data_IF_974636475992
#
_entry.id   IF_974636475992
#
_cell.length_a   1.000
_cell.length_b   1.000
_cell.length_c   1.000
_cell.angle_alpha   90.00
_cell.angle_beta   90.00
_cell.angle_gamma   90.00
#
_symmetry.space_group_name_H-M   'P 1'
#
loop_
_entity.id
_entity.type
_entity.pdbx_description
1 polymer ?
#
# COMPACT_ATOMS: atom_id res chain seq x y z
N UNK A 1 -5.44 3.72 -20.39
CA UNK A 1 -6.19 4.52 -19.52
C UNK A 1 -5.90 6.42 -19.77
N UNK A 2 -7.10 6.84 -19.79
CA UNK A 2 -6.38 8.09 -19.99
C UNK A 2 -6.57 8.72 -18.80
N UNK A 3 -6.15 10.06 -18.38
CA UNK A 3 -5.60 10.72 -17.35
C UNK A 3 -7.47 11.05 -16.27
N UNK A 4 -8.20 11.27 -17.73
CA UNK A 4 -9.47 11.23 -17.27
C UNK A 4 -10.41 10.44 -16.85
N UNK A 5 -9.89 9.19 -17.03
CA UNK A 5 -10.75 8.21 -16.97
C UNK A 5 -10.39 8.14 -15.65
N UNK A 6 -9.09 8.12 -15.22
CA UNK A 6 -8.19 7.51 -13.62
C UNK A 6 -8.90 8.63 -12.97
N UNK A 7 -8.92 9.55 -13.13
CA UNK A 7 -9.55 11.19 -12.30
C UNK A 7 -10.78 10.68 -11.64
N UNK A 8 -11.50 10.30 -12.42
CA UNK A 8 -13.12 9.63 -12.78
C UNK A 8 -13.11 8.26 -11.49
N UNK A 9 -12.56 7.65 -11.97
CA UNK A 9 -12.24 6.29 -11.15
C UNK A 9 -11.80 7.19 -9.27
N UNK A 10 -10.92 7.57 -9.41
CA UNK A 10 -10.86 8.31 -8.00
C UNK A 10 -11.71 8.92 -7.16
N UNK A 11 -12.62 9.82 -7.81
CA UNK A 11 -13.86 10.41 -7.34
C UNK A 11 -14.76 9.35 -6.90
N UNK A 12 -14.75 8.27 -8.07
CA UNK A 12 -15.88 7.15 -7.26
C UNK A 12 -15.50 6.09 -6.48
N UNK A 13 -14.50 5.97 -6.82
CA UNK A 13 -13.93 5.01 -5.76
C UNK A 13 -12.84 5.06 -4.32
N UNK A 14 -12.52 6.39 -4.46
CA UNK A 14 -11.48 6.55 -3.34
C UNK A 14 -12.28 6.08 -1.71
N UNK A 15 -13.29 6.52 -1.73
CA UNK A 15 -14.16 5.56 -0.38
C UNK A 15 -14.13 4.28 -0.29
N UNK A 16 -14.18 3.71 -1.22
CA UNK A 16 -13.51 2.24 -0.87
C UNK A 16 -12.05 1.55 -0.68
N UNK A 17 -11.26 2.32 -1.13
CA UNK A 17 -9.71 2.08 -0.80
C UNK A 17 -9.68 2.56 0.27
N UNK A 18 -9.98 3.85 0.64
CA UNK A 18 -9.90 4.04 2.20
C UNK A 18 -10.12 2.54 2.81
N UNK A 19 -11.35 2.69 3.10
CA UNK A 19 -11.65 1.20 3.54
C UNK A 19 -11.07 0.38 3.50
N UNK A 20 -10.71 -0.20 2.26
CA UNK A 20 -9.69 -1.87 2.52
C UNK A 20 -7.94 -1.30 3.32
N UNK A 21 -8.09 -0.03 3.41
CA UNK A 21 -6.85 0.44 3.80
C UNK A 21 -7.27 0.86 5.58
N UNK A 22 -8.10 0.98 5.48
CA UNK A 22 -8.45 1.23 7.19
C UNK A 22 -8.61 -0.45 7.83
N UNK A 23 -9.32 -1.02 7.02
CA UNK A 23 -9.31 -2.49 7.63
C UNK A 23 -7.92 -3.46 7.86
N UNK A 24 -6.99 -2.83 6.82
CA UNK A 24 -4.97 -3.34 7.22
C UNK A 24 -4.25 -2.28 8.07
N UNK A 25 -4.83 -1.15 8.14
CA UNK A 25 -3.84 -0.02 8.76
C UNK A 25 -4.81 0.08 10.25
N UNK A 26 -6.19 0.31 10.54
CA UNK A 26 -6.70 0.84 11.77
C UNK A 26 -6.49 1.99 11.46
N UNK A 27 -5.65 3.08 11.01
CA UNK A 27 -5.40 4.38 11.16
C UNK A 27 -5.92 5.36 10.39
N UNK A 28 -6.65 6.35 10.45
CA UNK A 28 -7.17 6.77 9.12
C UNK A 28 -5.69 7.49 8.44
N UNK A 29 -5.21 8.34 8.99
CA UNK A 29 -4.00 8.93 8.84
C UNK A 29 -2.98 7.94 7.84
N UNK A 30 -3.35 6.67 8.52
CA UNK A 30 -2.32 5.76 7.56
C UNK A 30 -3.01 5.31 6.17
N UNK A 31 -4.11 4.97 6.54
CA UNK A 31 -4.91 4.66 5.29
C UNK A 31 -5.00 5.90 4.36
N UNK A 32 -5.37 6.94 4.43
CA UNK A 32 -5.08 8.12 3.43
C UNK A 32 -3.60 7.82 2.51
N UNK A 33 -2.61 7.75 3.70
CA UNK A 33 -1.08 7.69 2.96
C UNK A 33 -0.72 6.64 2.14
N UNK A 34 -1.39 5.63 2.57
CA UNK A 34 -1.84 4.22 1.55
C UNK A 34 -2.49 4.62 0.15
N UNK A 35 -3.32 4.86 0.31
CA UNK A 35 -4.58 4.90 -0.67
C UNK A 35 -3.76 6.09 -1.65
N UNK A 36 -2.99 7.21 -1.39
CA UNK A 36 -2.12 7.71 -1.94
C UNK A 36 -1.10 7.49 -2.79
N UNK A 37 -0.53 6.42 -1.91
CA UNK A 37 0.45 5.70 -2.53
C UNK A 37 0.54 5.07 -3.59
N UNK A 38 -0.90 4.26 -3.30
CA UNK A 38 -1.07 2.96 -4.24
C UNK A 38 -1.63 4.00 -5.48
N UNK A 39 -2.68 5.02 -5.16
CA UNK A 39 -3.20 5.81 -6.69
C UNK A 39 -1.65 6.17 -7.48
N UNK A 40 -0.80 6.59 -7.00
CA UNK A 40 0.84 7.03 -7.72
C UNK A 40 1.45 5.98 -8.49
N UNK A 41 1.25 4.80 -7.78
CA UNK A 41 1.71 3.43 -7.95
C UNK A 41 1.11 3.08 -8.99
N UNK A 42 -0.13 3.00 -9.25
CA UNK A 42 -1.35 2.90 -10.16
C UNK A 42 -1.52 3.61 -11.22
N UNK A 43 -1.16 5.20 -11.47
CA UNK A 43 -1.05 5.75 -12.30
C UNK A 43 0.39 5.49 -13.31
N UNK A 44 1.82 5.20 -12.55
CA UNK A 44 2.80 5.19 -12.66
C UNK A 44 2.82 3.79 -13.87
N UNK A 45 2.29 2.84 -13.57
CA UNK A 45 2.30 1.33 -14.22
C UNK A 45 1.02 1.58 -14.95
N UNK A 46 -0.06 2.29 -15.03
CA UNK A 46 -1.00 2.34 -15.85
C UNK A 46 -1.31 1.69 -17.00
N UNK A 47 0.25 1.77 -18.37
CA UNK A 47 0.53 0.86 -19.05
C UNK A 47 0.33 -0.84 -18.77
N UNK A 48 0.17 -1.42 -17.42
CA UNK A 48 -0.16 -3.07 -17.43
C UNK A 48 -1.65 -2.93 -17.06
N UNK A 49 -2.48 -1.70 -16.99
CA UNK A 49 -3.79 -1.99 -17.10
C UNK A 49 -4.22 -2.97 -18.66
N UNK A 50 -4.74 -3.59 -18.96
CA UNK A 50 -4.88 -4.04 -19.76
C UNK A 50 -6.47 -3.81 -20.19
N UNK A 51 -7.10 -3.50 -19.87
CA UNK A 51 -9.10 -3.52 -19.46
C UNK A 51 -9.73 -2.71 -18.52
N UNK A 52 -10.43 -1.17 -18.62
CA UNK A 52 -10.35 -0.58 -17.80
C UNK A 52 -11.66 -1.39 -16.85
N UNK A 53 -12.24 -1.97 -17.58
CA UNK A 53 -13.16 -2.91 -16.86
C UNK A 53 -12.35 -3.48 -15.23
N UNK A 54 -11.03 -3.56 -15.27
CA UNK A 54 -10.44 -4.29 -14.41
C UNK A 54 -9.67 -3.10 -13.36
N UNK A 55 -10.36 -2.23 -13.88
CA UNK A 55 -9.38 -0.85 -13.23
C UNK A 55 -9.29 -0.86 -11.51
N UNK A 56 -10.78 -1.58 -11.45
CA UNK A 56 -11.26 -1.19 -9.84
C UNK A 56 -10.50 -2.53 -9.07
N UNK A 57 -10.58 -3.61 -9.41
CA UNK A 57 -9.67 -4.75 -8.92
C UNK A 57 -8.59 -4.59 -8.87
N UNK A 58 -7.69 -4.38 -9.91
CA UNK A 58 -6.36 -3.97 -10.26
C UNK A 58 -5.96 -2.93 -9.02
N UNK A 59 -6.57 -1.47 -9.31
CA UNK A 59 -6.17 -0.45 -7.76
C UNK A 59 -6.12 -0.61 -6.59
N UNK A 60 -7.65 -1.65 -6.50
CA UNK A 60 -7.53 -2.55 -4.94
C UNK A 60 -6.56 -3.46 -4.40
N UNK A 61 -6.14 -4.12 -5.50
CA UNK A 61 -4.84 -5.11 -5.06
C UNK A 61 -3.70 -4.03 -5.13
N UNK A 62 -3.22 -2.73 -5.64
CA UNK A 62 -2.12 -2.10 -5.31
C UNK A 62 -2.34 -1.62 -3.97
N UNK A 63 -3.22 -0.97 -3.35
CA UNK A 63 -4.09 -0.62 -2.22
C UNK A 63 -3.64 -1.62 -1.05
N UNK A 64 -4.38 -2.73 -1.36
CA UNK A 64 -3.70 -3.84 -0.03
C UNK A 64 -2.32 -3.98 -0.14
N UNK A 65 -1.60 -4.54 -1.30
CA UNK A 65 -0.20 -4.52 -0.97
C UNK A 65 0.78 -3.19 -0.48
N UNK A 66 0.09 -2.28 -0.99
CA UNK A 66 0.97 -1.00 0.07
C UNK A 66 0.73 -1.01 1.24
N UNK A 67 -0.75 -1.39 1.89
CA UNK A 67 -0.54 -0.83 3.28
C UNK A 67 -0.46 -2.31 4.03
N UNK A 68 0.17 -3.28 3.27
CA UNK A 68 0.56 -4.72 3.93
C UNK A 68 2.10 -4.24 3.90
N UNK A 69 2.73 -3.37 3.03
CA UNK A 69 4.15 -2.96 3.26
C UNK A 69 4.23 -1.89 3.88
N UNK A 70 3.21 -1.29 4.39
CA UNK A 70 3.48 -0.11 5.28
C UNK A 70 3.47 -1.37 6.83
N UNK A 71 2.88 -1.98 7.17
CA UNK A 71 2.28 -2.88 7.85
C UNK A 71 4.20 -3.40 8.39
N UNK A 72 4.32 -3.79 7.35
CA UNK A 72 5.95 -4.89 7.27
C UNK A 72 6.88 -3.94 8.06
N UNK A 73 6.72 -2.52 7.06
CA UNK A 73 7.79 -1.58 7.00
C UNK A 73 7.77 -1.37 9.03
N UNK A 74 6.86 -0.91 9.43
CA UNK A 74 6.66 -0.70 10.81
C UNK A 74 7.26 -1.32 11.57
N UNK A 75 6.82 -2.96 11.61
CA UNK A 75 7.08 -3.73 12.02
C UNK A 75 8.86 -4.75 12.27
N UNK A 76 9.56 -3.95 11.22
CA UNK A 76 11.05 -4.18 10.82
C UNK A 76 11.69 -2.24 11.57
N UNK A 77 10.77 -1.65 11.59
CA UNK A 77 11.63 -0.29 12.62
C UNK A 77 11.40 -0.80 13.87
N UNK A 78 10.48 -1.24 14.39
CA UNK A 78 10.28 -1.53 16.04
C UNK A 78 11.35 -2.92 16.32
N UNK A 79 11.36 -3.38 15.12
CA UNK A 79 12.75 -4.52 15.81
C UNK A 79 13.76 -4.00 15.73
N UNK A 80 14.04 -3.27 14.76
CA UNK A 80 15.36 -2.31 14.78
C UNK A 80 15.54 -1.45 16.40
N UNK A 81 14.25 -0.61 16.33
CA UNK A 81 14.50 -0.22 17.58
C UNK A 81 14.61 -0.93 18.99
N UNK A 82 14.12 -2.20 19.27
CA UNK A 82 14.34 -3.18 20.02
C UNK A 82 15.48 -3.95 20.21
N UNK A 83 16.42 -4.14 18.72
CA UNK A 83 17.43 -4.34 19.06
C UNK A 83 18.45 -3.65 18.91
N UNK A 84 18.28 -2.60 19.25
CA UNK A 84 19.53 -0.99 19.14
C UNK A 84 20.02 -1.72 21.00
N UNK A 85 19.70 -2.82 21.61
CA UNK A 85 20.39 -2.40 23.05
C UNK A 85 21.05 -3.79 22.76
N UNK A 86 20.83 -4.93 21.57
CA UNK A 86 21.42 -6.75 21.65
C UNK A 86 22.60 -6.15 20.47
N UNK A 87 23.54 -7.27 20.43
CA UNK A 87 24.84 -7.35 19.94
C UNK A 87 24.40 -7.30 18.16
N UNK A 88 24.04 -7.54 17.26
CA UNK A 88 23.23 -8.46 16.06
C UNK A 88 23.01 -8.51 15.60
N UNK A 89 22.23 -9.60 15.70
CA UNK A 89 22.27 -9.73 15.15
C UNK A 89 22.10 -10.47 14.36
N UNK A 90 21.68 -10.51 14.17
CA UNK A 90 21.27 -11.26 13.69
C UNK A 90 20.32 -11.58 12.95
N UNK A 91 20.32 -11.13 12.69
CA UNK A 91 19.68 -10.70 12.32
C UNK A 91 19.63 -11.94 11.07
N UNK A 92 19.87 -12.24 11.44
CA UNK A 92 19.42 -12.97 11.10
C UNK A 92 17.95 -12.98 10.32
N UNK A 93 17.93 -13.33 10.83
CA UNK A 93 17.61 -13.53 10.78
C UNK A 93 16.26 -13.61 9.95
N UNK A 94 16.53 -13.21 9.85
CA UNK A 94 15.40 -13.26 9.51
C UNK A 94 15.42 -13.34 7.98
N UNK A 95 15.43 -13.05 8.00
CA UNK A 95 15.40 -13.38 7.31
C UNK A 95 14.64 -13.83 6.84
N UNK A 96 14.28 -13.68 6.81
CA UNK A 96 14.23 -13.63 6.34
C UNK A 96 13.07 -13.95 5.92
N UNK A 97 13.18 -13.61 5.88
CA UNK A 97 13.34 -13.46 5.80
C UNK A 97 12.29 -13.26 5.15
#
# INVERSE_FOLDING_TARGET
>A
MTSRQFEQFVATERGMLVRLAMNILHHPEDADDAVAEALCKAWERREQLRSPDKMRSWVAKITVNTALSMIQKRKREELVESMDDYPTNEASGYPHS
#
